data_IF_345855292406
#
_entry.id   IF_345855292406
#
_cell.length_a   1.000
_cell.length_b   1.000
_cell.length_c   1.000
_cell.angle_alpha   90.00
_cell.angle_beta   90.00
_cell.angle_gamma   90.00
#
_symmetry.space_group_name_H-M   'P 1'
#
loop_
_entity.id
_entity.type
_entity.pdbx_description
1 polymer ?
#
# COMPACT_ATOMS: atom_id res chain seq x y z
N UNK A 1 -42.44 -16.52 1.31
CA UNK A 1 -42.14 -15.08 2.26
C UNK A 1 -41.22 -14.70 1.83
N UNK A 2 -40.76 -13.32 1.24
CA UNK A 2 -39.70 -12.47 0.39
C UNK A 2 -39.23 -11.96 1.81
N UNK A 3 -38.03 -12.35 1.78
CA UNK A 3 -36.63 -11.71 3.13
C UNK A 3 -37.28 -9.92 2.96
N UNK A 4 -37.56 -9.53 3.79
CA UNK A 4 -37.70 -7.45 3.29
C UNK A 4 -36.42 -6.92 3.56
N UNK A 5 -35.25 -7.27 2.60
CA UNK A 5 -34.15 -6.33 2.15
C UNK A 5 -33.68 -5.37 3.67
N UNK A 6 -33.50 -5.65 5.10
CA UNK A 6 -33.11 -5.10 5.78
C UNK A 6 -32.38 -3.75 5.47
N UNK A 7 -32.60 -2.38 5.87
CA UNK A 7 -32.18 -1.25 5.24
C UNK A 7 -30.20 -1.33 5.97
N UNK A 8 -29.40 -0.87 5.24
CA UNK A 8 -28.29 -0.97 5.53
C UNK A 8 -27.48 0.41 5.44
N UNK A 9 -27.71 1.20 6.12
CA UNK A 9 -27.29 2.60 6.51
C UNK A 9 -25.60 3.08 5.91
N UNK A 10 -24.78 2.18 5.94
CA UNK A 10 -23.55 2.42 5.30
C UNK A 10 -23.57 1.85 3.54
N UNK A 11 -23.90 0.79 3.32
CA UNK A 11 -24.66 0.34 2.04
C UNK A 11 -25.28 2.03 1.17
N UNK A 12 -26.07 1.98 1.68
CA UNK A 12 -27.16 3.39 0.98
C UNK A 12 -26.21 4.51 1.06
N UNK A 13 -25.41 5.01 1.90
CA UNK A 13 -24.91 6.08 1.97
C UNK A 13 -23.31 6.40 1.09
N UNK A 14 -22.93 4.96 1.09
CA UNK A 14 -21.63 4.72 0.31
C UNK A 14 -22.25 4.93 -1.34
N UNK A 15 -23.56 4.13 -1.79
CA UNK A 15 -24.28 4.11 -3.13
C UNK A 15 -24.56 5.75 -3.57
N UNK A 16 -24.91 6.75 -2.90
CA UNK A 16 -25.61 7.59 -2.58
C UNK A 16 -24.46 8.56 -3.48
N UNK A 17 -23.57 8.18 -1.95
CA UNK A 17 -21.98 9.39 -2.48
C UNK A 17 -21.34 9.40 -3.88
N UNK A 18 -21.37 7.48 -4.08
CA UNK A 18 -20.65 7.47 -5.29
C UNK A 18 -21.82 8.39 -6.64
N UNK A 19 -22.83 8.19 -6.40
CA UNK A 19 -23.70 8.67 -7.49
C UNK A 19 -23.74 10.21 -7.70
N UNK A 20 -23.23 10.71 -6.43
CA UNK A 20 -23.43 12.29 -6.38
C UNK A 20 -22.13 12.83 -6.80
N UNK A 21 -21.03 12.12 -6.47
CA UNK A 21 -19.61 12.39 -7.07
C UNK A 21 -19.34 11.81 -8.49
N UNK A 22 -20.50 11.03 -9.12
CA UNK A 22 -20.16 10.87 -10.63
C UNK A 22 -21.07 11.47 -11.41
N UNK A 23 -21.90 12.55 -10.75
CA UNK A 23 -22.55 13.51 -11.21
C UNK A 23 -21.85 14.45 -12.38
N UNK A 24 -21.75 14.97 -13.25
CA UNK A 24 -20.54 15.93 -14.20
C UNK A 24 -20.74 17.29 -13.14
N UNK A 25 -21.79 17.61 -12.69
CA UNK A 25 -21.67 19.00 -11.85
C UNK A 25 -20.99 19.03 -10.12
N UNK A 26 -20.63 17.93 -10.30
CA UNK A 26 -20.01 17.83 -8.64
C UNK A 26 -18.41 18.42 -9.08
N UNK A 27 -17.67 18.37 -10.11
CA UNK A 27 -16.85 18.83 -10.57
C UNK A 27 -16.59 20.26 -10.17
N UNK A 28 -17.80 21.48 -10.86
CA UNK A 28 -18.25 22.53 -10.91
C UNK A 28 -18.51 23.28 -9.72
N UNK A 29 -18.58 22.42 -8.46
CA UNK A 29 -19.19 22.90 -7.17
C UNK A 29 -18.18 23.55 -6.01
N UNK A 30 -18.29 24.85 -5.55
CA UNK A 30 -17.45 25.21 -4.63
C UNK A 30 -17.23 24.38 -3.48
N UNK A 31 -15.71 24.45 -3.12
CA UNK A 31 -15.13 23.58 -2.13
C UNK A 31 -16.37 23.65 -0.76
N UNK A 32 -16.51 24.27 -0.31
CA UNK A 32 -17.95 24.63 0.77
C UNK A 32 -19.07 23.80 0.26
N UNK A 33 -19.51 24.18 -0.98
CA UNK A 33 -20.99 23.24 -1.07
C UNK A 33 -20.55 22.00 -1.31
N UNK A 34 -18.96 21.28 -1.44
CA UNK A 34 -19.06 19.85 -1.83
C UNK A 34 -18.49 19.57 -0.19
N UNK A 35 -18.20 20.37 0.60
CA UNK A 35 -17.86 20.01 2.06
C UNK A 35 -19.20 19.78 2.66
N UNK A 36 -20.07 20.24 2.51
CA UNK A 36 -21.38 20.23 3.03
C UNK A 36 -22.44 19.07 2.80
N UNK A 37 -22.38 18.71 1.34
CA UNK A 37 -23.28 17.63 0.50
C UNK A 37 -22.02 16.67 1.13
N UNK A 38 -20.89 16.13 1.32
CA UNK A 38 -20.64 15.37 2.29
C UNK A 38 -20.61 15.05 3.65
N UNK A 39 -20.76 16.11 4.26
CA UNK A 39 -21.46 16.54 5.97
C UNK A 39 -22.83 15.94 5.89
N UNK A 40 -23.82 16.32 5.20
CA UNK A 40 -25.27 15.70 5.24
C UNK A 40 -25.14 14.29 5.11
N UNK A 41 -23.78 13.41 4.61
CA UNK A 41 -24.23 12.02 4.34
C UNK A 41 -23.40 11.54 5.42
N UNK A 42 -23.26 11.98 6.55
CA UNK A 42 -22.30 11.65 7.85
C UNK A 42 -23.27 10.44 8.36
N UNK A 43 -23.09 9.13 8.48
CA UNK A 43 -23.73 7.98 9.59
C UNK A 43 -23.38 7.98 10.74
N UNK A 44 -24.43 7.80 11.54
CA UNK A 44 -24.62 7.61 13.18
C UNK A 44 -24.48 6.25 13.09
N UNK A 45 -23.58 5.87 14.20
CA UNK A 45 -23.78 3.85 14.54
C UNK A 45 -24.46 4.60 16.00
N UNK A 46 -25.30 3.60 16.74
CA UNK A 46 -25.89 3.64 17.83
C UNK A 46 -25.05 3.57 19.45
N UNK A 47 -23.74 3.31 18.77
CA UNK A 47 -22.40 3.67 20.21
C UNK A 47 -21.97 5.06 20.03
N UNK A 48 -22.75 6.17 18.96
CA UNK A 48 -22.31 7.01 18.79
C UNK A 48 -20.99 7.42 17.75
N UNK A 49 -20.54 6.71 17.43
CA UNK A 49 -19.45 6.68 16.33
C UNK A 49 -19.87 7.43 15.34
N UNK A 50 -19.40 8.27 14.85
CA UNK A 50 -19.49 8.82 13.36
C UNK A 50 -18.66 8.44 12.16
N UNK A 51 -19.31 8.43 10.70
CA UNK A 51 -18.63 8.13 10.04
C UNK A 51 -19.15 8.66 8.23
N UNK A 52 -17.87 8.90 7.97
CA UNK A 52 -18.33 9.63 6.29
C UNK A 52 -17.43 8.39 5.31
N UNK A 53 -18.41 8.99 4.33
CA UNK A 53 -17.81 8.13 3.10
C UNK A 53 -17.37 9.33 1.84
N UNK A 54 -15.59 9.11 1.80
CA UNK A 54 -14.86 9.88 1.15
C UNK A 54 -14.33 10.05 0.51
N UNK A 55 -13.20 10.87 0.48
CA UNK A 55 -11.95 10.79 -0.43
C UNK A 55 -11.39 9.56 -0.60
N UNK A 56 -11.12 8.84 -2.05
CA UNK A 56 -10.43 7.63 -2.49
C UNK A 56 -12.02 6.45 -2.34
N UNK A 57 -12.81 6.90 -1.74
CA UNK A 57 -13.85 5.87 -2.05
C UNK A 57 -14.51 5.08 -0.62
N UNK A 58 -13.69 5.69 0.63
CA UNK A 58 -12.94 4.55 1.59
C UNK A 58 -14.15 5.49 2.90
N UNK A 59 -14.21 4.66 3.94
CA UNK A 59 -15.15 5.28 5.09
C UNK A 59 -13.99 5.70 6.25
N UNK A 60 -14.39 6.50 6.83
CA UNK A 60 -13.87 7.16 7.93
C UNK A 60 -14.70 7.56 8.55
N UNK A 61 -13.96 7.24 10.25
CA UNK A 61 -14.17 7.37 11.58
C UNK A 61 -13.74 8.39 12.41
N UNK A 62 -14.73 9.35 12.59
CA UNK A 62 -14.09 10.37 13.58
C UNK A 62 -13.61 10.59 14.86
N UNK A 63 -12.72 11.02 15.11
CA UNK A 63 -11.81 11.01 16.82
C UNK A 63 -12.26 12.19 17.21
N UNK A 64 -13.27 12.25 18.32
CA UNK A 64 -13.65 13.19 19.11
C UNK A 64 -12.38 14.00 19.77
N UNK A 65 -11.57 13.06 19.89
CA UNK A 65 -10.39 13.66 21.21
C UNK A 65 -9.65 14.93 20.11
N UNK A 66 -9.56 14.78 19.02
CA UNK A 66 -8.15 15.38 17.74
C UNK A 66 -9.13 16.18 17.13
N UNK A 67 -10.72 15.83 16.76
CA UNK A 67 -11.25 16.54 15.79
C UNK A 67 -10.78 15.79 14.25
N UNK A 68 -10.37 14.41 14.34
CA UNK A 68 -9.76 14.29 12.99
C UNK A 68 -10.93 13.12 12.30
N UNK A 69 -10.58 12.87 11.38
CA UNK A 69 -11.54 11.67 10.04
C UNK A 69 -9.77 10.76 9.78
N UNK A 70 -10.51 9.44 10.07
CA UNK A 70 -8.95 8.16 10.10
C UNK A 70 -9.96 7.38 9.34
N UNK A 71 -8.98 6.85 7.98
CA UNK A 71 -9.71 5.72 7.14
C UNK A 71 -9.80 4.35 8.52
N UNK A 72 -11.07 3.84 8.14
CA UNK A 72 -11.81 2.80 9.15
C UNK A 72 -12.77 1.89 8.40
N UNK A 73 -12.69 1.11 7.98
CA UNK A 73 -13.46 -0.20 7.00
C UNK A 73 -14.59 0.20 7.82
N UNK A 74 -15.95 -0.13 7.13
CA UNK A 74 -17.24 -0.14 8.11
C UNK A 74 -17.09 -1.49 8.80
N UNK A 75 -18.44 -1.46 10.06
CA UNK A 75 -18.23 -2.87 10.57
C UNK A 75 -18.99 -3.49 10.23
N UNK A 76 -19.03 -4.82 9.91
CA UNK A 76 -19.44 -6.12 9.37
C UNK A 76 -21.03 -6.10 10.02
N UNK A 77 -21.03 -6.30 11.03
CA UNK A 77 -22.54 -6.03 12.10
C UNK A 77 -23.51 -5.19 11.48
N UNK A 78 -24.30 -5.98 10.95
CA UNK A 78 -25.84 -6.02 9.86
C UNK A 78 -26.44 -5.45 10.81
N UNK A 79 -26.30 -6.22 12.24
CA UNK A 79 -27.37 -5.23 13.22
C UNK A 79 -26.76 -3.80 13.52
N UNK A 80 -25.64 -3.33 13.70
CA UNK A 80 -25.29 -2.25 13.86
C UNK A 80 -25.49 -1.12 12.27
N UNK A 81 -24.93 -1.72 11.49
CA UNK A 81 -25.39 -0.96 10.25
C UNK A 81 -27.08 -0.50 9.80
N UNK A 82 -28.02 -1.71 10.20
CA UNK A 82 -29.43 -1.12 10.13
C UNK A 82 -29.89 -0.23 11.28
N UNK A 83 -29.30 -0.41 12.01
CA UNK A 83 -29.75 0.58 13.21
C UNK A 83 -28.84 2.23 12.92
N UNK A 84 -27.77 2.29 12.31
CA UNK A 84 -27.03 3.08 12.13
C UNK A 84 -28.13 4.16 11.19
N UNK A 85 -28.19 5.50 11.31
CA UNK A 85 -29.11 6.69 10.68
C UNK A 85 -28.20 7.91 10.14
N UNK A 86 -28.67 8.51 9.78
CA UNK A 86 -28.11 9.57 8.84
C UNK A 86 -28.39 11.16 9.58
N UNK A 87 -27.48 11.82 9.55
CA UNK A 87 -27.00 12.88 10.15
C UNK A 87 -26.03 13.85 9.50
N UNK A 88 -26.51 15.48 9.61
CA UNK A 88 -25.64 16.53 9.10
C UNK A 88 -25.03 16.08 10.21
N UNK A 89 -22.92 16.42 9.61
CA UNK A 89 -22.26 17.05 10.96
C UNK A 89 -22.60 18.15 10.37
N UNK A 90 -22.33 19.32 11.83
CA UNK A 90 -22.25 20.57 11.87
C UNK A 90 -20.86 21.32 11.45
N UNK A 91 -19.94 20.48 11.69
CA UNK A 91 -18.64 21.14 11.27
C UNK A 91 -18.70 21.10 9.77
N UNK A 92 -17.11 21.90 9.28
CA UNK A 92 -16.80 21.27 7.65
C UNK A 92 -15.86 20.35 7.64
N UNK A 93 -16.04 19.03 6.92
CA UNK A 93 -15.04 18.25 6.82
C UNK A 93 -13.43 18.70 6.50
N UNK A 94 -12.84 18.06 6.91
CA UNK A 94 -11.15 18.64 6.46
C UNK A 94 -11.71 18.03 4.92
N UNK A 95 -11.04 19.19 4.51
CA UNK A 95 -11.10 19.16 2.88
C UNK A 95 -10.18 18.05 2.01
N UNK A 96 -9.23 17.55 2.86
CA UNK A 96 -8.67 15.96 2.19
C UNK A 96 -9.45 14.78 2.45
N UNK A 97 -10.81 14.96 2.78
CA UNK A 97 -11.98 13.73 3.15
C UNK A 97 -12.66 14.00 1.66
N UNK A 98 -12.78 15.35 1.41
CA UNK A 98 -13.71 15.68 0.48
C UNK A 98 -13.38 15.00 -1.08
N UNK A 99 -14.24 14.23 -1.48
CA UNK A 99 -14.06 13.68 -3.04
C UNK A 99 -13.87 14.87 -3.78
N UNK A 100 -13.12 14.25 -4.72
CA UNK A 100 -12.39 15.28 -5.76
C UNK A 100 -13.38 14.81 -7.26
N UNK A 101 -13.66 14.22 -7.79
CA UNK A 101 -14.17 13.26 -8.35
C UNK A 101 -13.43 12.04 -8.98
N UNK A 102 -12.21 12.67 -9.45
CA UNK A 102 -10.89 11.87 -10.29
C UNK A 102 -10.11 10.96 -9.48
N UNK A 103 -10.49 10.61 -7.71
CA UNK A 103 -10.25 10.00 -6.40
C UNK A 103 -11.32 8.79 -6.58
N UNK A 104 -12.50 9.00 -7.01
CA UNK A 104 -13.24 7.37 -6.70
C UNK A 104 -13.29 6.84 -7.90
N UNK A 105 -12.61 6.89 -8.98
CA UNK A 105 -11.83 6.43 -10.28
C UNK A 105 -10.72 5.69 -10.00
N UNK A 106 -10.42 5.95 -8.97
CA UNK A 106 -9.11 4.70 -8.51
C UNK A 106 -9.42 3.65 -8.62
N UNK A 107 -8.09 2.11 -9.14
CA UNK A 107 -8.59 1.04 -9.15
C UNK A 107 -7.43 0.55 -7.88
N UNK A 108 -8.03 -0.01 -7.18
CA UNK A 108 -7.29 -0.15 -5.77
C UNK A 108 -6.33 -0.78 -6.12
N UNK A 109 -6.08 -1.86 -7.29
CA UNK A 109 -5.83 -2.60 -7.92
C UNK A 109 -6.35 -4.54 -6.52
N UNK A 110 -4.95 -5.64 -6.35
CA UNK A 110 -4.97 -6.30 -5.63
C UNK A 110 -4.06 -5.87 -4.58
N UNK A 111 -4.98 -6.67 -3.13
CA UNK A 111 -4.22 -6.34 -1.89
C UNK A 111 -3.42 -7.68 -1.16
N UNK A 112 -3.41 -8.52 -2.40
CA UNK A 112 -2.86 -10.10 -2.88
C UNK A 112 -1.06 -10.42 -2.61
N UNK A 113 0.04 -10.87 -1.39
CA UNK A 113 1.02 -10.88 -1.82
C UNK A 113 1.01 -12.20 -2.98
N UNK A 114 2.93 -11.91 -3.13
CA UNK A 114 3.11 -13.19 -4.52
C UNK A 114 3.85 -14.35 -3.53
N UNK A 115 2.75 -15.00 -2.68
CA UNK A 115 3.10 -16.06 -1.92
C UNK A 115 1.88 -16.80 -2.10
N UNK A 116 1.47 -17.62 -3.12
CA UNK A 116 0.16 -17.98 -3.77
C UNK A 116 0.22 -17.88 -5.12
N UNK A 117 -0.90 -16.91 -5.81
CA UNK A 117 -0.65 -17.25 -6.84
C UNK A 117 0.85 -16.38 -7.81
N UNK A 118 1.32 -17.30 -8.40
CA UNK A 118 2.57 -16.63 -9.21
C UNK A 118 2.52 -15.39 -10.07
N UNK A 119 3.05 -14.65 -10.63
CA UNK A 119 3.34 -13.77 -11.62
C UNK A 119 2.59 -14.32 -12.71
N UNK A 120 1.64 -13.94 -13.88
CA UNK A 120 1.72 -14.55 -15.09
C UNK A 120 2.49 -14.21 -15.20
N UNK A 121 3.05 -15.66 -16.56
CA UNK A 121 3.92 -16.32 -17.48
C UNK A 121 4.40 -14.91 -18.25
N UNK A 122 3.07 -14.43 -19.20
CA UNK A 122 3.25 -12.95 -20.21
C UNK A 122 4.11 -11.72 -19.73
N UNK A 123 3.63 -11.46 -17.85
CA UNK A 123 4.26 -10.75 -17.50
C UNK A 123 5.95 -10.44 -17.20
N UNK A 124 6.11 -12.12 -16.58
CA UNK A 124 7.29 -12.47 -15.88
C UNK A 124 8.36 -12.57 -17.38
N UNK A 125 7.90 -13.02 -18.77
CA UNK A 125 8.40 -12.67 -20.09
C UNK A 125 8.70 -11.74 -20.24
N UNK A 126 7.88 -10.50 -20.24
CA UNK A 126 7.96 -9.53 -21.09
C UNK A 126 9.10 -8.68 -20.16
N UNK A 127 8.88 -8.83 -18.46
CA UNK A 127 10.35 -8.53 -17.51
C UNK A 127 11.69 -9.16 -17.83
N UNK A 128 11.55 -10.42 -18.24
CA UNK A 128 12.69 -10.91 -18.85
C UNK A 128 13.44 -10.40 -20.22
N UNK A 129 12.44 -10.27 -21.29
CA UNK A 129 13.07 -9.12 -22.71
C UNK A 129 13.81 -8.08 -21.85
N UNK A 130 12.94 -7.24 -21.51
CA UNK A 130 13.83 -6.21 -20.60
C UNK A 130 14.77 -6.54 -19.84
N UNK A 131 15.10 -7.07 -19.11
CA UNK A 131 16.26 -7.22 -18.58
C UNK A 131 17.40 -7.63 -19.29
N UNK A 132 17.13 -8.98 -19.85
CA UNK A 132 18.35 -9.37 -20.93
C UNK A 132 18.83 -8.52 -21.86
N UNK A 133 17.90 -7.25 -22.19
CA UNK A 133 18.25 -6.39 -23.17
C UNK A 133 19.42 -4.99 -22.52
N UNK A 134 19.22 -4.95 -20.75
CA UNK A 134 19.96 -4.43 -20.63
C UNK A 134 20.92 -4.79 -19.59
N UNK A 135 21.26 -6.31 -19.51
CA UNK A 135 22.17 -6.88 -18.78
C UNK A 135 23.67 -6.55 -18.90
N UNK A 136 23.97 -6.27 -20.69
CA UNK A 136 25.27 -5.76 -21.15
C UNK A 136 25.76 -4.77 -21.30
N UNK A 137 24.68 -3.94 -20.32
CA UNK A 137 24.98 -2.51 -20.61
C UNK A 137 26.03 -2.23 -19.94
N UNK A 138 27.22 -1.42 -20.25
CA UNK A 138 28.72 -0.46 -19.71
C UNK A 138 28.38 -0.31 -18.64
N UNK A 139 28.90 -1.12 -17.40
CA UNK A 139 28.98 -0.30 -16.00
C UNK A 139 29.77 0.99 -15.85
N UNK A 140 30.27 1.46 -16.97
CA UNK A 140 30.85 2.34 -16.99
C UNK A 140 29.93 3.80 -17.44
N UNK A 141 29.04 3.37 -18.09
CA UNK A 141 28.16 3.98 -18.44
C UNK A 141 26.53 4.36 -17.67
N UNK A 142 26.39 3.19 -16.40
CA UNK A 142 25.68 2.65 -15.83
C UNK A 142 26.03 2.37 -14.17
N UNK A 143 26.92 2.79 -13.70
CA UNK A 143 27.40 2.33 -12.57
C UNK A 143 26.13 2.37 -11.73
N UNK A 144 26.46 1.24 -10.43
CA UNK A 144 25.47 1.42 -9.31
C UNK A 144 25.88 2.77 -8.93
N UNK A 145 24.93 3.14 -7.88
CA UNK A 145 25.73 4.11 -7.02
C UNK A 145 26.12 3.63 -5.84
N UNK A 146 27.28 4.07 -5.09
CA UNK A 146 27.95 3.66 -3.85
C UNK A 146 27.12 3.78 -2.50
N UNK A 147 26.14 3.75 -2.61
CA UNK A 147 25.17 4.07 -1.45
C UNK A 147 24.16 4.16 -1.71
N UNK A 148 23.01 3.68 -0.89
CA UNK A 148 21.60 3.45 -1.07
C UNK A 148 21.14 1.42 -0.86
N UNK A 149 20.04 1.47 -0.74
CA UNK A 149 19.34 0.20 -1.03
C UNK A 149 19.87 -0.75 -2.10
N UNK A 150 20.51 -0.51 -3.55
CA UNK A 150 20.62 -1.40 -4.35
C UNK A 150 22.17 -1.76 -4.05
N UNK A 151 22.89 -1.10 -3.41
CA UNK A 151 23.94 -1.83 -3.05
C UNK A 151 23.86 -2.95 -1.83
N UNK A 152 22.80 -2.79 -1.35
CA UNK A 152 22.94 -3.93 -0.23
C UNK A 152 22.04 -5.02 -0.86
N UNK A 153 22.02 -5.07 -2.36
CA UNK A 153 21.41 -6.24 -2.69
C UNK A 153 22.24 -6.61 -4.12
N UNK A 154 22.66 -6.25 -5.10
CA UNK A 154 23.29 -6.09 -5.92
C UNK A 154 24.89 -6.11 -5.74
N UNK A 155 25.99 -7.00 -6.57
CA UNK A 155 27.08 -7.15 -6.76
C UNK A 155 27.41 -5.60 -7.03
N UNK A 156 28.78 -5.64 -7.38
CA UNK A 156 28.95 -3.80 -7.18
C UNK A 156 29.42 -3.85 -8.76
N UNK A 157 29.54 -4.89 -9.50
CA UNK A 157 29.75 -4.84 -11.31
C UNK A 157 28.55 -4.52 -11.88
N UNK A 158 27.30 -4.97 -11.28
CA UNK A 158 25.62 -4.82 -11.97
C UNK A 158 25.59 -3.51 -11.96
N UNK A 159 25.09 -3.17 -13.77
CA UNK A 159 24.62 -2.03 -14.09
C UNK A 159 23.43 -1.57 -13.43
N UNK A 160 23.35 -0.17 -12.92
CA UNK A 160 22.32 0.83 -12.58
C UNK A 160 21.15 0.08 -13.18
N UNK A 161 21.36 -0.24 -14.72
CA UNK A 161 19.94 -0.36 -15.65
C UNK A 161 19.02 -2.00 -15.21
N UNK A 162 19.99 -2.46 -14.64
CA UNK A 162 19.40 -3.95 -13.93
C UNK A 162 18.76 -3.58 -12.28
N UNK A 163 19.23 -2.67 -11.92
CA UNK A 163 18.49 -2.04 -10.49
C UNK A 163 17.60 -1.14 -10.23
N UNK A 164 17.45 -0.73 -12.06
CA UNK A 164 16.41 0.15 -12.62
C UNK A 164 14.74 -0.39 -12.52
N UNK A 165 15.31 -1.86 -13.44
CA UNK A 165 14.61 -3.16 -13.87
C UNK A 165 13.69 -3.54 -11.94
N UNK A 166 14.36 -3.66 -11.40
CA UNK A 166 14.49 -4.38 -9.96
C UNK A 166 13.98 -3.45 -8.81
N UNK A 167 14.56 -2.17 -8.74
CA UNK A 167 13.49 -1.00 -8.34
C UNK A 167 12.12 -0.59 -9.03
N UNK A 168 12.01 -0.83 -10.18
CA UNK A 168 10.81 -0.34 -10.59
C UNK A 168 9.95 -1.69 -10.11
N UNK A 169 10.00 -2.78 -10.45
CA UNK A 169 9.52 -3.65 -9.72
C UNK A 169 8.96 -3.38 -8.23
N UNK A 170 9.95 -3.58 -7.35
CA UNK A 170 9.74 -3.20 -5.89
C UNK A 170 9.24 -1.74 -5.55
N UNK A 171 9.02 -0.96 -6.27
CA UNK A 171 8.15 0.13 -5.92
C UNK A 171 6.94 0.03 -6.55
N UNK A 172 6.80 -0.26 -7.28
CA UNK A 172 5.22 -1.11 -8.18
C UNK A 172 4.51 -2.12 -6.89
N UNK A 173 5.74 -2.89 -6.64
CA UNK A 173 4.86 -4.13 -5.92
C UNK A 173 3.66 -3.20 -4.40
N UNK A 174 2.83 -3.74 -4.46
CA UNK A 174 1.90 -3.82 -3.32
C UNK A 174 2.53 -3.99 -1.88
N UNK A 175 2.79 -5.17 -2.00
CA UNK A 175 3.51 -6.04 -0.69
C UNK A 175 4.47 -6.90 -1.87
N UNK A 176 5.32 -7.07 -1.42
CA UNK A 176 6.65 -7.09 -1.85
C UNK A 176 7.65 -8.33 -0.98
N UNK A 177 6.26 -9.37 -0.92
CA UNK A 177 6.57 -11.16 -0.08
C UNK A 177 6.12 -12.05 -1.40
N UNK A 178 7.19 -12.59 -1.65
CA UNK A 178 7.32 -13.78 -3.13
C UNK A 178 7.08 -14.96 -3.10
N UNK A 179 6.71 -15.80 -3.47
CA UNK A 179 7.36 -17.24 -3.28
C UNK A 179 8.93 -17.03 -3.50
N UNK A 180 9.66 -18.53 -3.02
CA UNK A 180 11.24 -18.54 -2.75
C UNK A 180 11.32 -19.10 -3.93
N UNK A 181 10.34 -19.38 -4.64
CA UNK A 181 10.64 -19.90 -6.28
C UNK A 181 9.61 -19.40 -7.60
N UNK A 182 9.81 -17.56 -6.95
CA UNK A 182 9.17 -17.17 -7.82
C UNK A 182 9.95 -16.82 -9.20
N UNK A 183 9.78 -17.09 -10.41
CA UNK A 183 10.22 -16.80 -11.68
C UNK A 183 10.88 -15.07 -11.89
N UNK A 184 9.60 -14.40 -11.62
CA UNK A 184 10.34 -12.75 -11.28
C UNK A 184 11.59 -12.19 -10.89
N UNK A 185 11.49 -12.99 -9.12
CA UNK A 185 12.91 -13.14 -8.79
C UNK A 185 14.22 -14.18 -8.78
N UNK A 186 14.02 -15.31 -9.47
CA UNK A 186 15.07 -16.08 -9.96
C UNK A 186 15.91 -15.39 -11.24
N UNK A 187 15.38 -14.53 -12.22
CA UNK A 187 16.11 -14.09 -12.85
C UNK A 187 16.55 -13.02 -12.64
N UNK A 188 16.79 -12.48 -11.46
CA UNK A 188 18.08 -11.87 -10.53
C UNK A 188 18.99 -12.27 -10.38
N UNK A 189 18.83 -13.70 -10.28
CA UNK A 189 19.86 -14.49 -9.52
C UNK A 189 21.45 -14.20 -9.96
N UNK A 190 22.03 -14.10 -10.97
CA UNK A 190 23.31 -14.20 -11.23
C UNK A 190 23.68 -12.22 -10.90
N UNK A 191 22.91 -11.03 -10.62
CA UNK A 191 23.31 -9.61 -10.10
C UNK A 191 22.88 -9.91 -8.69
N UNK A 192 22.64 -11.11 -7.55
CA UNK A 192 22.64 -10.25 -6.27
C UNK A 192 23.98 -10.58 -5.85
N UNK A 193 24.38 -9.46 -5.00
CA UNK A 193 25.17 -9.32 -4.17
C UNK A 193 25.49 -10.93 -3.13
N UNK A 194 24.33 -10.65 -2.94
CA UNK A 194 24.28 -12.14 -1.27
C UNK A 194 22.91 -12.43 -1.68
N UNK A 195 22.09 -13.34 -0.63
CA UNK A 195 21.15 -14.14 -0.50
C UNK A 195 20.15 -12.83 -0.53
N UNK A 196 19.20 -13.16 -0.88
CA UNK A 196 17.72 -11.92 -0.93
C UNK A 196 16.99 -12.32 0.51
N UNK A 197 16.43 -11.52 1.65
CA UNK A 197 16.04 -11.83 2.37
C UNK A 197 15.18 -12.95 2.69
N UNK A 198 14.99 -13.84 3.76
CA UNK A 198 14.03 -14.92 3.99
C UNK A 198 14.44 -16.33 3.87
N UNK A 199 13.64 -17.08 3.40
CA UNK A 199 13.59 -18.40 3.32
C UNK A 199 13.16 -18.81 1.67
N UNK A 200 13.64 -20.59 1.82
CA UNK A 200 13.31 -21.47 0.67
C UNK A 200 11.67 -21.14 0.29
N UNK A 201 10.68 -20.48 0.95
CA UNK A 201 9.80 -20.44 0.67
C UNK A 201 9.20 -19.02 0.43
N UNK A 202 9.83 -18.30 0.71
CA UNK A 202 9.27 -16.78 0.64
C UNK A 202 10.67 -15.85 0.75
N UNK A 203 10.61 -14.63 0.20
CA UNK A 203 11.23 -13.57 0.05
C UNK A 203 10.68 -12.48 0.56
N UNK A 204 11.22 -12.01 1.78
CA UNK A 204 10.51 -10.66 2.20
C UNK A 204 11.27 -9.50 1.75
N UNK A 205 10.68 -8.87 1.01
CA UNK A 205 11.83 -8.15 -0.36
C UNK A 205 11.27 -6.67 0.74
N UNK A 206 12.49 -5.71 0.84
CA UNK A 206 11.98 -4.13 1.10
C UNK A 206 11.44 -3.29 -0.09
N UNK A 207 10.41 -2.44 0.03
CA UNK A 207 9.77 -1.58 -1.26
C UNK A 207 11.03 -0.73 -1.04
N UNK A 208 11.25 -0.26 -2.36
CA UNK A 208 12.60 0.66 -3.00
C UNK A 208 11.96 1.99 -3.33
N UNK A 209 12.11 3.43 -2.88
CA UNK A 209 11.42 4.30 -2.68
C UNK A 209 11.34 4.90 -4.17
N UNK A 210 10.50 6.13 -4.48
CA UNK A 210 10.68 6.92 -5.72
C UNK A 210 12.11 7.67 -5.71
N UNK A 211 12.42 8.09 -4.47
CA UNK A 211 13.62 8.57 -4.48
C UNK A 211 15.18 7.55 -4.93
N UNK A 212 15.12 6.42 -4.44
CA UNK A 212 15.94 5.73 -5.19
C UNK A 212 15.82 5.80 -6.68
N UNK A 213 14.67 5.35 -6.93
CA UNK A 213 14.91 5.10 -8.86
C UNK A 213 14.97 6.66 -9.19
N UNK A 214 14.83 7.59 -7.93
CA UNK A 214 15.10 9.34 -9.17
C UNK A 214 16.55 9.28 -8.88
N UNK A 215 17.39 9.10 -7.89
CA UNK A 215 18.63 8.48 -7.57
C UNK A 215 19.52 7.98 -8.88
N UNK A 216 18.68 7.20 -9.32
CA UNK A 216 19.96 6.45 -10.21
C UNK A 216 19.29 7.24 -11.51
N UNK A 217 18.63 8.02 -11.69
CA UNK A 217 18.55 9.27 -12.92
C UNK A 217 19.37 10.44 -12.69
N UNK A 218 19.52 11.05 -11.32
CA UNK A 218 19.84 12.47 -10.74
C UNK A 218 21.40 12.12 -11.05
N UNK A 219 22.12 11.24 -10.72
CA UNK A 219 23.31 10.96 -10.65
C UNK A 219 23.83 10.84 -12.01
N UNK A 220 23.05 10.50 -13.16
CA UNK A 220 23.55 10.33 -14.44
C UNK A 220 23.67 11.97 -15.12
N UNK A 221 22.24 12.55 -14.64
CA UNK A 221 22.12 13.92 -14.87
C UNK A 221 23.39 14.57 -14.56
N UNK A 222 24.02 14.57 -13.20
CA UNK A 222 25.06 15.32 -12.52
C UNK A 222 26.26 14.95 -12.87
N UNK A 223 26.61 13.49 -13.35
CA UNK A 223 27.92 13.34 -13.96
C UNK A 223 27.52 13.68 -15.64
N UNK A 224 26.98 14.58 -16.00
CA UNK A 224 26.75 15.13 -17.72
C UNK A 224 26.80 14.10 -18.62
N UNK A 225 26.34 13.08 -18.08
CA UNK A 225 25.44 11.76 -18.86
C UNK A 225 23.93 12.06 -19.27
N UNK A 226 23.24 13.14 -19.59
CA UNK A 226 21.44 13.41 -19.81
C UNK A 226 21.09 12.02 -20.61
N UNK A 227 21.84 11.47 -21.40
CA UNK A 227 21.26 10.15 -22.42
C UNK A 227 21.49 8.82 -21.43
N UNK A 228 22.22 8.67 -20.65
CA UNK A 228 22.14 7.71 -20.04
C UNK A 228 21.10 8.18 -18.99
N UNK A 229 20.57 9.04 -18.27
CA UNK A 229 19.97 9.59 -17.37
C UNK A 229 18.01 8.92 -17.95
N UNK A 230 18.14 9.23 -18.77
CA UNK A 230 17.16 9.01 -20.09
C UNK A 230 16.82 7.72 -20.61
N UNK A 231 17.62 6.89 -20.49
CA UNK A 231 17.50 5.56 -20.58
C UNK A 231 16.93 4.92 -19.80
N UNK A 232 17.61 5.39 -18.34
CA UNK A 232 17.62 4.68 -17.19
C UNK A 232 15.68 5.12 -16.47
N UNK A 233 15.51 6.20 -17.24
CA UNK A 233 13.70 6.88 -17.01
C UNK A 233 12.82 5.98 -18.33
N UNK A 234 13.63 5.31 -18.99
CA UNK A 234 12.80 4.96 -19.97
C UNK A 234 12.94 3.49 -19.69
N UNK A 235 13.61 2.83 -18.91
CA UNK A 235 14.05 1.38 -18.69
C UNK A 235 13.27 1.21 -17.14
N UNK A 236 12.79 2.18 -16.37
CA UNK A 236 11.89 2.71 -15.42
C UNK A 236 10.55 2.25 -15.87
N UNK A 237 9.98 2.94 -16.91
CA UNK A 237 8.64 3.32 -17.54
C UNK A 237 8.11 2.25 -18.38
N UNK A 238 9.58 1.49 -18.90
CA UNK A 238 9.12 0.05 -19.88
C UNK A 238 8.70 -1.07 -18.84
N UNK A 239 9.50 -0.96 -18.02
CA UNK A 239 9.35 -1.84 -16.45
C UNK A 239 7.85 -1.85 -16.18
N UNK A 240 7.49 -0.56 -15.47
CA UNK A 240 5.94 -0.48 -14.99
C UNK A 240 4.86 -0.76 -16.25
N UNK A 241 5.20 -0.44 -17.47
CA UNK A 241 4.30 -0.53 -18.54
C UNK A 241 4.21 -2.26 -18.33
N UNK A 242 5.42 -3.32 -18.70
CA UNK A 242 5.39 -4.64 -18.39
C UNK A 242 4.25 -5.33 -17.37
N UNK A 243 4.32 -4.63 -16.37
CA UNK A 243 3.43 -5.29 -14.94
C UNK A 243 2.22 -4.66 -14.89
N UNK A 244 1.99 -3.74 -15.83
CA UNK A 244 0.46 -2.95 -15.80
C UNK A 244 -1.06 -4.19 -15.64
N UNK A 245 -0.97 -4.83 -16.41
CA UNK A 245 -1.91 -6.10 -16.53
C UNK A 245 -1.94 -7.10 -15.34
N UNK A 246 -1.40 -6.98 -14.27
CA UNK A 246 -0.98 -7.59 -12.60
C UNK A 246 -1.57 -6.87 -11.98
N UNK A 247 -2.77 -6.86 -11.39
CA UNK A 247 -3.56 -5.86 -10.19
C UNK A 247 -2.81 -5.68 -9.05
N UNK A 248 -1.63 -6.41 -8.68
CA UNK A 248 -1.09 -6.22 -7.65
C UNK A 248 0.56 -5.15 -7.89
N UNK A 249 0.41 -5.05 -9.11
CA UNK A 249 1.55 -3.63 -9.68
C UNK A 249 0.43 -3.02 -10.24
N UNK A 250 -0.34 -2.89 -10.60
CA UNK A 250 -0.49 -1.77 -11.61
C UNK A 250 -1.15 -0.64 -11.21
N UNK A 251 -1.51 0.03 -9.57
CA UNK A 251 -2.14 1.27 -9.81
C UNK A 251 -0.79 1.76 -9.74
N UNK A 252 0.35 1.43 -9.21
CA UNK A 252 1.81 2.20 -8.67
C UNK A 252 2.21 2.13 -10.18
N UNK A 253 2.13 1.10 -11.06
CA UNK A 253 2.91 0.96 -12.36
C UNK A 253 2.42 2.40 -12.96
N UNK A 254 0.82 2.44 -13.06
CA UNK A 254 0.29 3.56 -13.57
C UNK A 254 0.58 4.84 -13.47
N UNK A 255 0.80 5.13 -11.75
CA UNK A 255 1.49 6.18 -12.12
C UNK A 255 2.92 6.26 -12.17
N UNK A 256 3.72 5.54 -12.12
CA UNK A 256 5.17 5.80 -12.94
C UNK A 256 5.34 6.16 -14.46
N UNK A 257 4.25 5.24 -15.04
CA UNK A 257 4.48 5.46 -16.59
C UNK A 257 3.81 7.09 -16.69
N UNK A 258 2.81 7.66 -16.21
CA UNK A 258 2.37 8.90 -15.86
C UNK A 258 3.42 10.28 -15.63
N UNK A 259 4.25 9.51 -14.40
CA UNK A 259 4.87 10.70 -13.83
C UNK A 259 6.16 11.05 -15.09
N UNK A 260 6.77 9.77 -15.43
CA UNK A 260 8.03 10.01 -16.55
C UNK A 260 7.51 10.02 -17.67
N UNK A 261 6.63 10.08 -17.96
CA UNK A 261 5.94 10.31 -19.79
C UNK A 261 6.48 11.74 -20.31
N UNK A 262 6.48 13.00 -19.54
CA UNK A 262 6.86 14.09 -20.12
C UNK A 262 8.03 14.02 -19.89
N UNK A 263 9.23 13.65 -19.22
CA UNK A 263 10.68 13.61 -19.31
C UNK A 263 11.27 12.60 -20.51
N UNK A 264 10.42 11.73 -20.96
CA UNK A 264 10.61 10.55 -21.74
C UNK A 264 10.36 11.84 -23.33
N UNK A 265 9.37 12.77 -22.91
CA UNK A 265 8.92 13.59 -24.54
C UNK A 265 9.95 14.59 -24.61
N UNK A 266 10.38 15.43 -23.27
CA UNK A 266 11.47 16.34 -23.17
C UNK A 266 12.44 16.40 -22.76
N UNK A 267 13.46 16.34 -23.17
CA UNK A 267 14.58 15.21 -22.57
C UNK A 267 15.46 16.31 -21.65
N UNK A 268 15.40 17.31 -21.35
CA UNK A 268 15.71 18.20 -20.56
C UNK A 268 14.49 18.76 -19.08
N UNK A 269 13.42 18.42 -19.37
CA UNK A 269 12.86 18.75 -18.58
C UNK A 269 13.06 18.47 -16.92
N UNK A 270 13.59 17.00 -16.91
CA UNK A 270 14.06 16.46 -15.10
C UNK A 270 15.26 17.58 -14.69
N UNK A 271 16.46 18.34 -15.81
CA UNK A 271 17.81 18.15 -15.58
C UNK A 271 17.77 19.04 -14.51
N UNK A 272 17.48 20.51 -14.22
CA UNK A 272 17.31 21.29 -12.91
C UNK A 272 16.90 20.64 -11.96
N UNK A 273 15.87 19.85 -11.91
CA UNK A 273 15.46 19.18 -10.50
C UNK A 273 16.46 18.40 -10.16
N UNK A 274 17.09 17.28 -11.02
CA UNK A 274 17.98 16.28 -10.85
C UNK A 274 19.45 17.46 -10.41
N UNK A 275 19.64 18.49 -10.92
CA UNK A 275 21.06 18.74 -10.25
C UNK A 275 20.57 19.63 -8.77
N UNK A 276 19.72 19.99 -8.66
CA UNK A 276 19.63 20.08 -6.94
C UNK A 276 19.25 18.85 -6.29
N UNK A 277 18.80 17.94 -6.30
CA UNK A 277 19.03 16.87 -5.52
C UNK A 277 17.79 16.05 -5.50
N UNK A 278 18.32 14.87 -5.00
CA UNK A 278 16.66 13.51 -5.57
C UNK A 278 15.74 13.31 -4.65
N UNK A 279 15.63 14.30 -4.03
CA UNK A 279 14.26 14.87 -3.25
C UNK A 279 13.54 15.61 -4.04
N UNK A 280 14.55 16.41 -4.73
CA UNK A 280 13.84 17.65 -5.38
C UNK A 280 13.17 17.36 -6.75
N UNK A 281 13.72 16.24 -7.20
CA UNK A 281 13.77 15.56 -8.65
C UNK A 281 12.21 14.38 -8.33
N UNK A 282 12.22 13.63 -6.89
CA UNK A 282 11.31 12.89 -6.72
C UNK A 282 9.89 13.67 -6.36
N UNK A 283 9.83 14.85 -6.00
CA UNK A 283 8.98 16.17 -6.01
C UNK A 283 8.42 16.55 -7.31
N UNK A 284 9.26 16.38 -7.99
CA UNK A 284 8.82 17.30 -9.44
C UNK A 284 8.19 15.87 -10.14
N UNK A 285 8.82 14.47 -10.18
CA UNK A 285 7.86 13.39 -10.43
C UNK A 285 6.53 13.33 -9.68
N UNK A 286 6.34 13.16 -8.34
CA UNK A 286 5.06 13.21 -7.88
C UNK A 286 4.48 14.37 -8.15
N UNK A 287 4.84 15.43 -8.42
CA UNK A 287 3.94 16.31 -8.89
C UNK A 287 3.26 16.58 -10.17
N UNK A 288 3.91 15.68 -10.97
CA UNK A 288 2.73 15.25 -11.89
C UNK A 288 2.14 13.76 -12.09
N UNK A 289 1.99 13.45 -11.31
CA UNK A 289 1.48 12.01 -10.62
C UNK A 289 -0.36 12.80 -10.94
N UNK A 290 -1.08 12.25 -12.00
CA UNK A 290 -2.36 12.27 -12.06
C UNK A 290 -3.23 12.20 -10.52
N UNK A 291 -4.36 13.36 -10.66
CA UNK A 291 -5.28 13.14 -9.61
C UNK A 291 -6.15 11.83 -9.19
N UNK A 292 -6.33 10.97 -10.02
CA UNK A 292 -6.78 10.05 -9.82
C UNK A 292 -5.97 8.86 -9.34
N UNK A 293 -4.56 9.08 -9.37
CA UNK A 293 -3.74 8.00 -9.18
C UNK A 293 -2.91 8.63 -7.99
N UNK A 294 -3.27 9.59 -7.27
CA UNK A 294 -2.74 10.53 -5.72
C UNK A 294 -2.66 8.93 -5.05
N UNK A 295 -3.13 8.30 -4.57
CA UNK A 295 -3.70 7.03 -3.80
C UNK A 295 -2.67 6.73 -3.69
N UNK A 296 -2.21 6.15 -5.04
CA UNK A 296 -1.23 5.07 -5.69
C UNK A 296 0.37 5.43 -4.61
N UNK A 297 0.69 6.50 -5.17
CA UNK A 297 1.51 7.40 -4.20
C UNK A 297 1.58 7.93 -2.94
N UNK A 298 0.68 7.61 -2.28
CA UNK A 298 0.16 8.16 -0.81
C UNK A 298 1.62 7.84 0.29
N UNK A 299 2.04 6.83 -0.23
CA UNK A 299 3.01 6.02 0.68
C UNK A 299 4.59 6.95 0.67
N UNK A 300 4.48 7.85 -0.31
CA UNK A 300 5.43 8.96 -0.58
C UNK A 300 5.46 10.23 -0.60
N UNK A 301 3.93 10.49 -0.24
CA UNK A 301 3.78 12.04 -0.01
C UNK A 301 2.83 11.84 1.78
N UNK A 302 2.53 10.82 2.31
CA UNK A 302 1.64 10.87 3.90
C UNK A 302 2.09 9.59 3.97
N UNK A 303 3.44 9.54 4.12
CA UNK A 303 3.62 7.68 5.57
C UNK A 303 2.38 7.25 6.37
N UNK A 304 1.61 8.48 6.94
CA UNK A 304 0.87 7.79 7.99
C UNK A 304 -0.55 8.02 7.34
N UNK A 305 -1.03 8.63 6.44
CA UNK A 305 -1.87 8.38 5.84
C UNK A 305 -1.69 6.80 5.16
N UNK A 306 -1.16 6.23 4.30
CA UNK A 306 -0.48 5.29 4.21
C UNK A 306 -1.10 4.07 4.71
N UNK A 307 -0.10 4.27 6.66
CA UNK A 307 -0.48 3.71 7.21
C UNK A 307 -1.64 2.80 7.59
N UNK A 308 -2.91 4.27 8.11
CA UNK A 308 -3.95 3.82 7.82
C UNK A 308 -5.16 3.20 6.86
N UNK A 309 -4.29 3.24 5.51
CA UNK A 309 -5.06 2.86 4.22
C UNK A 309 -4.36 1.46 4.69
N UNK A 310 -3.18 1.05 4.68
CA UNK A 310 -3.20 -0.41 4.66
C UNK A 310 -3.38 -0.84 5.93
N UNK A 311 -4.08 -0.71 6.81
CA UNK A 311 -4.76 -0.80 8.06
C UNK A 311 -6.14 -1.09 7.63
N UNK A 312 -6.80 -0.40 6.76
CA UNK A 312 -7.74 -0.76 6.20
C UNK A 312 -7.85 -2.10 4.97
N UNK A 313 -7.04 -1.98 4.51
CA UNK A 313 -6.70 -3.38 3.65
C UNK A 313 -7.03 -4.22 4.50
N UNK A 314 -5.77 -4.21 5.46
CA UNK A 314 -6.37 -5.47 6.43
C UNK A 314 -7.89 -5.84 7.32
N UNK A 315 -8.22 -5.06 7.66
CA UNK A 315 -9.64 -5.35 8.10
C UNK A 315 -10.61 -6.25 6.95
N UNK A 316 -10.52 -5.52 5.90
CA UNK A 316 -11.34 -5.64 4.72
C UNK A 316 -10.74 -7.01 4.25
N UNK A 317 -9.70 -7.57 4.35
CA UNK A 317 -8.89 -8.83 3.99
C UNK A 317 -9.30 -9.91 4.90
N UNK A 318 -9.84 -9.64 5.99
CA UNK A 318 -10.31 -9.83 7.62
C UNK A 318 -11.99 -10.02 7.54
N UNK A 319 -12.39 -9.74 6.19
CA UNK A 319 -14.02 -9.55 6.16
C UNK A 319 -14.55 -11.33 5.94
N UNK A 320 -13.99 -12.49 5.83
CA UNK A 320 -14.21 -13.38 5.73
C UNK A 320 -14.47 -14.13 7.25
N UNK A 321 -14.32 -13.32 8.64
CA UNK A 321 -14.66 -13.49 10.13
C UNK A 321 -16.23 -13.86 10.59
N UNK A 322 -16.90 -13.29 9.58
CA UNK A 322 -18.19 -13.72 9.69
C UNK A 322 -19.22 -12.75 11.32
N UNK A 323 -18.68 -13.52 11.97
CA UNK A 323 -19.17 -13.04 13.71
C UNK A 323 -18.42 -12.69 14.56
N UNK A 324 -16.99 -12.75 14.45
CA UNK A 324 -15.66 -11.74 14.78
C UNK A 324 -15.32 -10.44 13.98
N UNK A 325 -15.83 -9.77 14.55
CA UNK A 325 -14.96 -8.00 14.45
C UNK A 325 -13.62 -8.22 13.65
N UNK A 326 -13.58 -7.88 12.31
CA UNK A 326 -12.21 -7.74 11.86
C UNK A 326 -11.55 -6.52 12.19
N UNK A 327 -12.14 -5.55 12.81
CA UNK A 327 -11.69 -4.20 13.25
C UNK A 327 -10.76 -4.63 14.66
N UNK A 328 -11.30 -5.18 15.14
CA UNK A 328 -10.78 -5.71 16.65
C UNK A 328 -9.46 -6.62 16.38
N UNK A 329 -9.76 -7.75 15.69
CA UNK A 329 -8.72 -8.63 15.38
C UNK A 329 -7.30 -7.96 14.17
N UNK A 330 -7.61 -7.02 13.46
CA UNK A 330 -6.51 -6.12 13.03
C UNK A 330 -5.48 -5.53 13.85
N UNK A 331 -6.34 -5.05 14.59
CA UNK A 331 -5.73 -4.21 16.04
C UNK A 331 -5.01 -5.44 16.75
N UNK A 332 -5.35 -6.36 17.16
CA UNK A 332 -5.06 -7.36 17.76
C UNK A 332 -4.35 -8.06 17.16
N UNK A 333 -3.23 -7.96 15.47
CA UNK A 333 -2.31 -8.88 15.20
C UNK A 333 -1.72 -7.87 14.75
N UNK A 334 -1.39 -6.40 14.53
CA UNK A 334 -1.00 -5.70 14.75
C UNK A 334 -0.38 -5.27 15.99
N UNK A 335 -1.03 -5.36 16.85
CA UNK A 335 -0.70 -5.59 18.09
C UNK A 335 0.59 -6.53 18.38
N UNK A 336 0.19 -7.75 18.31
CA UNK A 336 1.30 -8.74 18.19
C UNK A 336 2.53 -8.64 16.82
N UNK A 337 2.38 -7.87 15.92
CA UNK A 337 3.85 -7.93 14.98
C UNK A 337 4.71 -6.39 15.88
N UNK A 338 3.81 -5.17 16.23
CA UNK A 338 4.45 -4.58 16.84
C UNK A 338 5.15 -4.87 18.41
N UNK A 339 4.56 -6.10 19.28
CA UNK A 339 5.04 -6.60 20.73
C UNK A 339 6.37 -7.24 20.14
N UNK A 340 6.22 -8.20 18.74
CA UNK A 340 7.12 -8.79 18.44
C UNK A 340 8.41 -8.11 17.94
N UNK A 341 8.68 -6.73 17.43
CA UNK A 341 9.78 -6.07 16.49
C UNK A 341 9.72 -5.08 17.55
N UNK A 342 9.03 -4.33 17.69
CA UNK A 342 9.20 -2.29 18.45
C UNK A 342 8.02 -2.38 19.38
N UNK A 343 7.74 -2.78 20.53
CA UNK A 343 6.79 -2.45 21.29
C UNK A 343 6.86 -1.03 21.85
N UNK A 344 8.09 -0.50 21.85
CA UNK A 344 8.39 1.07 22.03
C UNK A 344 8.21 2.16 21.17
N UNK A 345 7.32 1.56 20.07
CA UNK A 345 6.64 2.52 18.54
C UNK A 345 5.34 2.80 18.50
N UNK A 346 4.57 1.92 19.57
CA UNK A 346 2.74 1.95 19.62
C UNK A 346 2.51 2.96 19.65
N UNK A 347 3.19 4.20 20.87
CA UNK A 347 2.27 5.69 20.63
C UNK A 347 3.07 6.50 19.70
N UNK A 348 3.93 5.74 18.41
CA UNK A 348 3.65 6.76 17.03
C UNK A 348 2.49 6.47 16.20
N UNK A 349 2.34 5.16 16.45
CA UNK A 349 0.79 4.84 15.72
C UNK A 349 -0.62 5.23 16.21
N UNK A 350 -0.68 5.40 16.72
CA UNK A 350 -1.78 5.61 17.81
C UNK A 350 -2.40 7.11 16.77
N UNK A 351 -2.00 8.05 16.65
CA UNK A 351 -2.68 9.03 16.19
C UNK A 351 -3.01 8.65 14.91
N UNK A 352 -2.31 7.43 13.91
CA UNK A 352 -3.25 7.23 12.73
C UNK A 352 -3.92 6.19 12.92
N UNK A 353 -4.24 5.61 13.56
CA UNK A 353 -5.24 4.38 14.01
C UNK A 353 -7.04 5.73 14.45
N UNK A 354 -8.31 4.83 14.22
CA UNK A 354 -9.60 5.45 14.83
C UNK A 354 -9.33 4.34 16.02
N UNK A 355 -10.41 5.77 16.75
CA UNK A 355 -10.16 5.43 18.23
C UNK A 355 -10.85 4.23 18.73
N UNK A 356 -11.37 3.12 18.25
CA UNK A 356 -11.64 1.86 18.71
C UNK A 356 -10.03 0.58 18.51
N UNK A 357 -9.79 1.03 17.34
CA UNK A 357 -8.47 0.32 16.51
C UNK A 357 -7.14 0.72 17.84
N UNK A 358 -7.47 2.10 18.06
CA UNK A 358 -6.58 2.62 19.05
C UNK A 358 -6.66 1.85 20.80
N UNK A 359 -7.86 2.14 20.79
CA UNK A 359 -8.06 1.44 22.06
C UNK A 359 -7.92 0.12 22.25
N UNK A 360 -8.26 -0.77 21.22
CA UNK A 360 -7.95 -2.23 21.56
C UNK A 360 -6.71 -2.80 20.94
N UNK A 361 -5.44 -2.24 20.40
CA UNK A 361 -4.59 -2.17 20.32
C UNK A 361 -3.24 -1.65 21.64
N UNK A 362 -3.90 -0.61 22.42
CA UNK A 362 -3.44 0.02 23.56
C UNK A 362 -4.16 -1.41 24.32
N UNK A 363 -5.17 -1.87 24.66
CA UNK A 363 -5.44 -2.96 25.99
C UNK A 363 -4.94 -3.94 25.76
N UNK A 364 -4.99 -4.52 24.48
CA UNK A 364 -3.87 -5.69 23.65
C UNK A 364 -2.43 -5.75 24.08
N UNK A 365 -1.88 -4.49 23.93
CA UNK A 365 -0.26 -4.40 24.57
C UNK A 365 -0.23 -4.40 26.24
N UNK A 366 -0.72 -3.56 27.05
CA UNK A 366 -0.76 -3.11 28.25
C UNK A 366 -1.42 -4.64 29.00
N UNK A 367 -2.17 -5.28 28.21
CA UNK A 367 -2.71 -6.44 29.47
C UNK A 367 -2.03 -8.26 28.82
N UNK A 368 -1.61 -8.89 29.53
CA UNK A 368 -1.16 -10.00 29.19
C UNK A 368 -2.27 -11.48 28.81
N UNK A 369 -2.86 -10.82 29.53
CA UNK A 369 -4.41 -11.83 29.95
C UNK A 369 -5.52 -11.33 28.79
N UNK A 370 -5.39 -10.54 28.17
CA UNK A 370 -6.68 -9.60 27.32
C UNK A 370 -6.66 -10.59 26.31
N UNK A 371 -8.08 -11.13 26.24
CA UNK A 371 -8.67 -12.49 25.38
C UNK A 371 -8.33 -12.22 23.72
N UNK A 372 -8.04 -11.20 23.05
CA UNK A 372 -7.88 -11.26 21.30
C UNK A 372 -6.83 -11.17 21.72
N UNK A 373 -5.54 -11.50 22.59
CA UNK A 373 -3.97 -12.15 22.22
C UNK A 373 -4.33 -13.59 21.98
N UNK A 374 -5.41 -14.24 21.83
CA UNK A 374 -5.90 -15.66 21.48
C UNK A 374 -5.93 -15.58 19.63
N UNK A 375 -5.87 -14.40 19.19
CA UNK A 375 -5.73 -14.02 17.38
C UNK A 375 -4.30 -14.07 16.64
N UNK A 376 -3.31 -13.69 18.10
CA UNK A 376 -1.55 -13.74 18.10
C UNK A 376 -1.45 -15.38 17.33
N UNK A 377 -0.37 -15.08 15.83
CA UNK A 377 0.46 -16.52 16.22
C UNK A 377 1.00 -16.62 17.24
N UNK A 378 0.92 -18.18 17.17
CA UNK A 378 1.66 -18.51 18.21
C UNK A 378 2.56 -20.12 17.32
N UNK A 379 4.17 -20.01 17.78
CA UNK A 379 4.75 -20.99 17.24
C UNK A 379 4.98 -20.83 16.03
N UNK A 380 5.02 -19.55 15.40
CA UNK A 380 4.34 -19.66 14.04
C UNK A 380 3.36 -19.79 12.97
N UNK A 381 2.41 -20.39 13.48
CA UNK A 381 1.12 -20.70 13.46
C UNK A 381 -0.17 -19.75 13.56
N UNK A 382 -1.08 -19.33 12.23
CA UNK A 382 -2.18 -18.75 13.08
C UNK A 382 -3.13 -19.41 13.57
N UNK A 383 -3.98 -18.93 14.40
CA UNK A 383 -4.68 -19.30 15.00
C UNK A 383 -5.98 -19.98 13.91
N UNK A 384 -6.96 -21.05 14.50
CA UNK A 384 -7.52 -21.38 13.47
C UNK A 384 -9.06 -21.02 13.46
N UNK A 385 -9.28 -19.82 14.23
CA UNK A 385 -10.22 -18.82 14.36
C UNK A 385 -9.94 -18.00 13.11
N UNK A 386 -8.47 -17.59 12.70
CA UNK A 386 -8.39 -16.77 11.75
C UNK A 386 -7.84 -17.47 10.47
N UNK A 387 -8.21 -18.85 10.12
CA UNK A 387 -7.98 -19.42 9.03
C UNK A 387 -8.91 -18.97 7.64
N UNK A 388 -8.13 -18.73 6.61
CA UNK A 388 -8.48 -17.60 5.60
C UNK A 388 -9.32 -19.09 4.88
N UNK A 389 -10.49 -19.01 4.05
CA UNK A 389 -11.54 -20.36 4.07
C UNK A 389 -10.75 -20.40 2.47
N UNK A 390 -9.99 -20.04 2.02
CA UNK A 390 -9.24 -20.30 0.44
C UNK A 390 -7.51 -19.75 0.19
N UNK A 391 -7.16 -19.86 -1.07
CA UNK A 391 -6.10 -19.36 -1.25
C UNK A 391 -5.79 -18.00 -1.48
N UNK A 392 -7.10 -17.22 -2.28
CA UNK A 392 -6.85 -16.11 -2.34
C UNK A 392 -7.22 -15.16 -1.47
N UNK A 393 -7.78 -15.06 -0.26
CA UNK A 393 -8.31 -15.06 0.84
C UNK A 393 -7.12 -14.97 1.45
N UNK A 394 -6.16 -16.36 1.77
CA UNK A 394 -5.09 -16.35 2.17
C UNK A 394 -3.59 -15.45 1.98
N UNK A 395 -3.39 -15.07 0.49
CA UNK A 395 -2.50 -14.34 0.02
C UNK A 395 -2.87 -13.03 -0.02
N UNK A 396 -4.85 -12.68 0.04
CA UNK A 396 -4.45 -11.05 0.60
C UNK A 396 -4.24 -10.83 1.84
N UNK A 397 -4.78 -11.51 3.08
CA UNK A 397 -3.96 -11.36 4.10
C UNK A 397 -2.75 -11.67 4.82
N UNK A 398 -2.16 -12.47 3.60
CA UNK A 398 -0.64 -12.04 3.59
C UNK A 398 -0.27 -11.16 3.32
N UNK A 399 -0.58 -10.29 2.11
CA UNK A 399 -0.26 -9.17 1.10
C UNK A 399 -0.68 -7.98 2.12
N UNK A 400 -1.94 -7.81 2.81
CA UNK A 400 -2.13 -6.76 3.25
C UNK A 400 -1.75 -6.60 5.03
N UNK A 401 -1.25 -7.63 5.65
CA UNK A 401 -0.64 -7.59 6.82
C UNK A 401 0.70 -7.76 6.67
N UNK A 402 1.59 -7.76 5.60
CA UNK A 402 2.55 -7.33 5.00
C UNK A 402 2.71 -6.13 5.17
N UNK A 403 1.98 -5.75 3.83
CA UNK A 403 2.04 -4.06 3.52
C UNK A 403 1.38 -3.10 4.98
N UNK A 404 0.83 -3.28 5.59
CA UNK A 404 0.43 -2.74 6.96
C UNK A 404 2.10 -3.16 8.09
N UNK A 405 2.71 -3.74 8.20
CA UNK A 405 4.04 -4.16 8.02
C UNK A 405 5.15 -3.50 7.94
N UNK A 406 5.09 -2.63 6.88
CA UNK A 406 6.09 -1.87 5.91
C UNK A 406 5.66 -0.59 6.12
N UNK A 407 4.51 -0.23 6.31
CA UNK A 407 4.00 0.96 6.34
C UNK A 407 3.97 1.88 7.86
N UNK A 408 3.96 0.84 8.78
CA UNK A 408 3.92 1.34 10.19
C UNK A 408 5.65 1.37 10.38
N UNK A 409 6.53 0.34 9.90
CA UNK A 409 8.34 0.24 9.74
C UNK A 409 8.45 1.89 9.13
N UNK A 410 7.91 2.15 7.87
CA UNK A 410 8.14 3.44 6.82
C UNK A 410 8.08 4.62 7.72
N UNK A 411 6.64 4.91 8.72
CA UNK A 411 6.11 5.65 9.32
C UNK A 411 7.14 5.86 10.58
N UNK A 412 7.81 4.61 11.25
CA UNK A 412 8.70 5.01 12.51
C UNK A 412 9.80 5.13 12.23
N UNK A 413 10.73 4.61 11.52
CA UNK A 413 11.92 4.30 11.21
C UNK A 413 12.23 2.95 11.75
N UNK A 414 11.51 2.20 12.09
CA UNK A 414 11.62 1.01 12.64
C UNK A 414 12.05 0.22 10.78
N UNK A 415 13.74 -0.85 11.29
CA UNK A 415 14.34 -1.69 9.94
C UNK A 415 13.18 -2.40 10.19
N UNK A 416 12.83 -3.25 8.61
CA UNK A 416 11.98 -4.07 8.98
C UNK A 416 12.85 -5.58 8.95
N UNK A 417 11.92 -6.64 9.68
CA UNK A 417 12.83 -7.74 9.58
C UNK A 417 13.23 -9.14 8.57
N UNK A 418 14.28 -9.08 8.70
CA UNK A 418 14.19 -10.22 7.10
C UNK A 418 13.41 -11.50 6.80
N UNK A 419 12.98 -11.61 8.10
CA UNK A 419 11.86 -13.07 7.58
C UNK A 419 10.23 -12.93 8.22
N UNK A 420 10.25 -11.59 7.47
CA UNK A 420 8.62 -10.93 7.87
C UNK A 420 8.41 -10.49 9.48
N UNK A 421 7.11 -10.40 9.26
CA UNK A 421 6.34 -10.22 10.48
C UNK A 421 5.29 -10.76 10.93
N UNK A 422 5.52 -11.19 12.18
CA UNK A 422 4.88 -12.29 13.17
C UNK A 422 3.84 -13.16 12.06
N UNK A 423 2.80 -11.72 11.86
CA UNK A 423 1.60 -12.47 10.99
C UNK A 423 1.40 -12.84 9.73
N UNK A 424 2.37 -11.69 9.05
CA UNK A 424 2.55 -12.18 7.89
C UNK A 424 3.17 -14.01 7.82
N UNK A 425 4.19 -13.56 8.55
CA UNK A 425 5.22 -15.33 8.47
C UNK A 425 4.30 -16.21 8.97
N UNK A 426 3.22 -16.22 9.70
CA UNK A 426 1.80 -16.89 10.38
C UNK A 426 0.92 -17.42 9.21
N UNK A 427 0.86 -16.45 8.38
CA UNK A 427 0.41 -17.19 7.14
C UNK A 427 0.89 -17.90 5.98
N UNK A 428 1.75 -17.57 5.59
CA UNK A 428 3.09 -18.41 4.94
C UNK A 428 3.09 -20.07 5.19
N UNK A 429 2.74 -20.03 6.37
CA UNK A 429 3.29 -21.65 6.51
C UNK A 429 1.53 -22.44 6.34
N UNK A 430 0.55 -21.68 6.41
CA UNK A 430 -0.70 -22.13 6.09
C UNK A 430 -0.53 -22.69 4.72
N UNK A 431 -0.11 -21.37 3.48
CA UNK A 431 0.03 -21.70 2.42
C UNK A 431 1.00 -22.92 1.85
N UNK A 432 1.72 -23.13 2.72
CA UNK A 432 2.59 -24.52 2.21
C UNK A 432 1.97 -25.57 2.82
N UNK A 433 1.24 -25.16 3.38
CA UNK A 433 0.00 -27.41 3.39
C UNK A 433 -1.12 -27.02 2.52
N UNK A 434 -0.87 -26.20 1.83
CA UNK A 434 -1.94 -26.49 0.57
C UNK A 434 -1.54 -26.79 -0.60
N UNK A 435 -0.55 -26.52 -1.37
CA UNK A 435 0.15 -26.88 -2.22
C UNK A 435 0.09 -28.57 -2.31
#
# INVERSE_FOLDING_TARGET
>A
MTAVQQWDGFAAIESDTRAMVADPRWAALPPQAKAQAVAARTVVTPDGGRWMFGAYARWYRHDPADDRWLPSAPPIDQRLRAAAYVTQHTSAPDPALIPTGPDFAFEYGSTQGFVGPDVPWEITEKVRAILLSRRSARSEDFPLPGDGPFKEVFASDVPSTVAAVWGTLMWCAYAPAFDGNEVLLSMFGEFLGKALPGDDWVRWLHPISLEDLAHLYGERVRAGMPKAALRLAAVMANTADAVLDDDRFRPRASALVEMLAPALRTHDLDHEAARRGDAVLRRTWLARCPSHLAQAVICETSPGDHFGHTVYDLIEALGYLGRTDPRSVAAALLAADVAALAPAVAPRLYPWLDPELRQVMHAVLSDPGHALRRYWPVDGQLPEALRPPDRGSAAALLGSAYATGLAWCGLTGVKVPEHGFATASAVVERLRYQR
#
